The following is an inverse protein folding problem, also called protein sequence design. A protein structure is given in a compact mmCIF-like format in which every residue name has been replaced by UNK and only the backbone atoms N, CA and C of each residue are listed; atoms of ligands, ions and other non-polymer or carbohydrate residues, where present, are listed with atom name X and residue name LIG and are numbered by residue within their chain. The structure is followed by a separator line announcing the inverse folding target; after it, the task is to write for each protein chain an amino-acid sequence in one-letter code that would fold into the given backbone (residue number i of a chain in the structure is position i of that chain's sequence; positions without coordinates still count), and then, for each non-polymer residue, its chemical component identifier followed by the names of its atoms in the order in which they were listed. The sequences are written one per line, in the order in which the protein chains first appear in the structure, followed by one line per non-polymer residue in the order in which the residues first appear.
data_IF_975789286315
#
_entry.id   IF_975789286315
#
_cell.length_a   1.000
_cell.length_b   1.000
_cell.length_c   1.000
_cell.angle_alpha   90.00
_cell.angle_beta   90.00
_cell.angle_gamma   90.00
#
_symmetry.space_group_name_H-M   'P 1'
#
loop_
_entity.id
_entity.type
_entity.pdbx_description
1 polymer ?
#
# COMPACT_ATOMS: atom_id res chain seq x y z
N UNK A 1 -12.59 16.66 -57.07
CA UNK A 1 -11.76 16.67 -56.24
C UNK A 1 -12.02 16.81 -54.99
N UNK A 2 -13.29 16.41 -53.99
CA UNK A 2 -13.76 16.70 -53.04
C UNK A 2 -12.72 16.95 -52.03
N UNK A 3 -12.72 18.28 -51.01
CA UNK A 3 -11.64 18.73 -49.74
C UNK A 3 -12.36 17.33 -48.86
N UNK A 4 -11.76 16.33 -47.91
CA UNK A 4 -12.38 16.21 -46.93
C UNK A 4 -11.39 16.86 -45.65
N UNK A 5 -12.88 17.84 -45.13
CA UNK A 5 -12.63 18.68 -43.98
C UNK A 5 -12.93 17.73 -42.75
N UNK A 6 -11.75 17.43 -42.13
CA UNK A 6 -11.64 16.90 -41.32
C UNK A 6 -12.29 17.37 -39.90
N UNK A 7 -13.22 16.94 -39.64
CA UNK A 7 -13.83 17.54 -38.55
C UNK A 7 -12.98 17.96 -37.36
N UNK A 8 -12.93 19.15 -36.67
CA UNK A 8 -12.32 19.66 -35.45
C UNK A 8 -12.41 18.44 -34.32
N UNK A 9 -11.32 17.89 -33.91
CA UNK A 9 -10.72 16.72 -32.93
C UNK A 9 -11.14 17.82 -32.06
N UNK A 10 -11.46 17.14 -30.72
CA UNK A 10 -11.96 17.50 -29.56
C UNK A 10 -10.94 18.38 -28.62
N UNK A 11 -10.22 19.22 -29.35
CA UNK A 11 -9.33 20.31 -28.42
C UNK A 11 -9.54 20.51 -26.70
N UNK A 12 -10.99 19.58 -26.46
CA UNK A 12 -11.14 20.24 -24.85
C UNK A 12 -10.20 19.22 -24.20
N UNK A 13 -9.19 18.53 -24.57
CA UNK A 13 -8.17 18.11 -23.70
C UNK A 13 -6.90 18.69 -23.45
N UNK A 14 -6.88 20.09 -24.54
CA UNK A 14 -6.01 21.21 -24.29
C UNK A 14 -5.77 21.75 -22.78
N UNK A 15 -7.44 22.58 -22.15
CA UNK A 15 -7.15 23.30 -21.81
C UNK A 15 -7.96 22.96 -20.29
N UNK A 16 -8.34 21.72 -19.50
CA UNK A 16 -9.39 21.81 -18.41
C UNK A 16 -7.82 21.37 -17.13
N UNK A 17 -8.03 22.36 -16.21
CA UNK A 17 -7.24 22.23 -15.04
C UNK A 17 -6.55 21.21 -14.29
N UNK A 18 -5.38 20.99 -13.64
CA UNK A 18 -5.21 19.51 -12.86
C UNK A 18 -6.69 19.08 -11.69
N UNK A 19 -6.90 20.22 -11.08
CA UNK A 19 -8.07 19.93 -10.33
C UNK A 19 -9.47 20.03 -10.67
N UNK A 20 -9.53 20.25 -11.87
CA UNK A 20 -10.97 19.72 -12.47
C UNK A 20 -11.02 18.20 -12.67
N UNK A 21 -9.89 17.97 -13.27
CA UNK A 21 -9.84 16.31 -13.31
C UNK A 21 -9.35 15.66 -12.09
N UNK A 22 -9.02 15.93 -11.07
CA UNK A 22 -8.84 15.64 -9.76
C UNK A 22 -10.35 15.23 -9.24
N UNK A 23 -10.95 16.06 -9.20
CA UNK A 23 -12.19 16.23 -8.80
C UNK A 23 -13.47 15.37 -9.91
N UNK A 24 -13.00 15.05 -10.94
CA UNK A 24 -13.48 14.16 -11.84
C UNK A 24 -13.02 12.82 -11.42
N UNK A 25 -11.96 12.29 -11.07
CA UNK A 25 -10.98 11.44 -10.88
C UNK A 25 -11.74 10.98 -9.33
N UNK A 26 -12.11 11.64 -8.39
CA UNK A 26 -12.41 11.18 -6.96
C UNK A 26 -14.20 10.79 -7.08
N UNK A 27 -14.96 10.88 -8.26
CA UNK A 27 -15.85 10.14 -8.30
C UNK A 27 -15.97 8.98 -8.83
N UNK A 28 -15.06 8.41 -9.89
CA UNK A 28 -14.74 7.12 -10.57
C UNK A 28 -14.40 6.09 -9.50
N UNK A 29 -15.01 4.87 -10.36
CA UNK A 29 -14.30 4.27 -9.23
C UNK A 29 -12.54 3.83 -9.57
N UNK A 30 -12.06 2.79 -8.22
CA UNK A 30 -10.57 2.37 -8.06
C UNK A 30 -10.18 2.20 -9.50
N UNK A 31 -11.00 0.88 -9.94
CA UNK A 31 -10.33 0.40 -11.67
C UNK A 31 -10.28 1.81 -12.69
N UNK A 32 -11.55 2.00 -12.44
CA UNK A 32 -11.56 3.07 -13.54
C UNK A 32 -10.15 4.20 -13.43
N UNK A 33 -10.09 4.52 -12.13
CA UNK A 33 -8.92 5.42 -12.08
C UNK A 33 -8.02 4.53 -12.63
N UNK A 34 -7.54 3.77 -12.05
CA UNK A 34 -6.38 3.15 -13.20
C UNK A 34 -6.31 2.63 -14.05
N UNK A 35 -7.37 2.86 -15.03
CA UNK A 35 -7.51 2.85 -16.89
C UNK A 35 -7.16 4.53 -16.92
N UNK A 36 -7.85 5.12 -16.09
CA UNK A 36 -7.21 7.03 -16.13
C UNK A 36 -5.75 7.05 -16.29
N UNK A 37 -5.34 6.36 -15.47
CA UNK A 37 -4.05 6.47 -15.33
C UNK A 37 -3.10 6.07 -16.20
N UNK A 38 -3.61 4.90 -17.35
CA UNK A 38 -2.77 4.49 -18.36
C UNK A 38 -2.75 5.41 -19.69
N UNK A 39 -3.79 6.26 -19.22
CA UNK A 39 -4.46 6.84 -21.02
C UNK A 39 -3.26 7.94 -21.55
N UNK A 40 -2.76 8.67 -20.19
CA UNK A 40 -1.98 9.74 -21.19
C UNK A 40 -0.82 10.31 -19.91
N UNK A 41 0.02 10.61 -20.22
CA UNK A 41 0.87 11.28 -19.48
C UNK A 41 0.87 12.45 -17.88
N UNK A 42 -0.36 13.40 -18.89
CA UNK A 42 -0.97 14.24 -18.09
C UNK A 42 -2.14 13.47 -16.66
N UNK A 43 -2.62 12.96 -17.41
CA UNK A 43 -3.61 12.09 -16.39
C UNK A 43 -2.78 10.99 -15.31
N UNK A 44 -1.79 10.83 -15.99
CA UNK A 44 -0.90 9.88 -14.79
C UNK A 44 -0.35 10.58 -13.96
N UNK A 45 0.12 11.84 -14.31
CA UNK A 45 0.57 13.05 -13.42
C UNK A 45 -0.32 13.23 -12.49
N UNK A 46 -1.76 13.62 -12.78
CA UNK A 46 -2.62 14.17 -12.13
C UNK A 46 -2.77 13.56 -10.84
N UNK A 47 -3.29 11.79 -11.18
CA UNK A 47 -3.15 10.57 -10.50
C UNK A 47 -2.02 10.58 -9.47
N UNK A 48 -0.92 9.97 -10.12
CA UNK A 48 0.17 10.05 -9.05
C UNK A 48 0.56 11.26 -8.13
N UNK A 49 0.06 12.25 -8.50
CA UNK A 49 0.24 13.66 -7.59
C UNK A 49 -0.92 14.45 -6.76
N UNK A 50 -1.93 13.68 -6.86
CA UNK A 50 -2.94 13.81 -6.12
C UNK A 50 -2.82 12.74 -4.66
N UNK A 51 -2.71 12.91 -3.85
CA UNK A 51 -3.42 12.13 -2.03
C UNK A 51 -3.74 11.72 -2.51
N UNK A 52 -5.10 12.48 -2.64
CA UNK A 52 -6.91 12.15 -2.04
C UNK A 52 -6.97 11.08 -3.66
N UNK A 53 -6.68 10.81 -4.53
CA UNK A 53 -6.64 10.05 -5.43
C UNK A 53 -6.11 8.66 -5.30
N UNK A 54 -4.69 8.60 -4.27
CA UNK A 54 -3.66 7.61 -4.13
C UNK A 54 -4.01 6.95 -3.31
N UNK A 55 -4.64 8.00 -1.86
CA UNK A 55 -5.41 7.13 -0.70
C UNK A 55 -6.50 6.07 -1.61
N UNK A 56 -6.90 6.12 -2.47
CA UNK A 56 -8.15 5.32 -2.39
C UNK A 56 -7.40 3.93 -3.06
N UNK A 57 -6.80 3.84 -3.83
CA UNK A 57 -5.56 2.65 -4.40
C UNK A 57 -5.18 1.57 -3.22
N UNK A 58 -5.83 0.46 -3.26
CA UNK A 58 -5.35 -0.19 -1.69
C UNK A 58 -5.07 -1.72 -2.73
N UNK A 59 -3.55 -1.97 -2.08
CA UNK A 59 -3.26 -3.14 -2.79
C UNK A 59 -3.86 -4.52 -1.77
N UNK A 60 -4.54 -5.57 -2.45
CA UNK A 60 -5.16 -6.41 -1.87
C UNK A 60 -4.71 -7.94 -2.34
N UNK A 61 -4.30 -8.88 -1.32
CA UNK A 61 -3.95 -10.56 -1.92
C UNK A 61 -5.24 -11.21 -1.52
N UNK A 62 -5.16 -12.22 -2.48
CA UNK A 62 -6.70 -13.22 -2.50
C UNK A 62 -6.23 -13.48 -1.32
N UNK A 63 -6.90 -14.64 -0.64
CA UNK A 63 -6.94 -14.92 1.07
C UNK A 63 -6.35 -16.25 -0.08
N UNK A 64 -5.09 -17.31 1.10
CA UNK A 64 -4.47 -17.94 0.32
C UNK A 64 -3.75 -17.88 -0.43
N UNK A 65 -3.04 -16.61 -0.75
CA UNK A 65 -2.14 -16.21 -1.25
C UNK A 65 -0.68 -16.58 -0.64
N UNK A 66 0.31 -16.84 -1.52
CA UNK A 66 1.63 -17.14 -0.70
C UNK A 66 2.46 -15.83 -0.91
N UNK A 67 3.19 -15.14 -0.20
CA UNK A 67 4.21 -14.01 -0.19
C UNK A 67 5.85 -14.98 0.47
N UNK A 68 6.27 -15.58 -0.78
CA UNK A 68 7.19 -15.90 -0.93
C UNK A 68 8.38 -15.45 -1.04
N UNK A 69 9.82 -16.46 -1.35
CA UNK A 69 10.65 -16.17 -2.23
C UNK A 69 11.29 -15.92 -3.52
N UNK A 70 10.32 -16.68 -4.37
CA UNK A 70 9.80 -17.00 -5.63
C UNK A 70 9.18 -15.46 -6.05
N UNK A 71 8.09 -14.78 -5.50
CA UNK A 71 7.21 -14.03 -5.71
C UNK A 71 8.05 -12.98 -6.00
N UNK A 72 7.86 -12.16 -7.46
CA UNK A 72 7.92 -10.90 -7.93
C UNK A 72 6.97 -10.21 -8.83
N UNK A 73 6.82 -9.18 -8.77
CA UNK A 73 5.52 -8.72 -9.00
C UNK A 73 6.10 -8.17 -10.59
N UNK A 74 5.55 -8.30 -11.63
CA UNK A 74 5.83 -7.61 -12.82
C UNK A 74 5.53 -6.13 -13.15
N UNK A 75 4.36 -6.24 -12.22
CA UNK A 75 4.03 -4.08 -12.04
C UNK A 75 3.74 -4.24 -10.36
N UNK A 76 3.63 -3.60 -9.75
CA UNK A 76 2.83 -2.68 -8.61
C UNK A 76 2.38 -1.52 -8.98
N UNK A 77 1.15 -1.38 -9.19
CA UNK A 77 0.61 0.28 -9.18
C UNK A 77 1.41 0.64 -7.79
N UNK A 78 1.87 2.27 -7.97
CA UNK A 78 1.97 2.59 -6.96
C UNK A 78 0.46 2.78 -5.58
N UNK A 79 0.84 2.70 -4.81
CA UNK A 79 0.22 2.80 -3.60
C UNK A 79 0.10 2.94 -2.42
N UNK A 80 -0.38 3.59 -1.73
CA UNK A 80 0.11 3.93 -0.23
C UNK A 80 -0.85 2.91 0.50
N UNK A 81 -1.73 2.00 0.36
CA UNK A 81 -2.08 1.46 1.27
C UNK A 81 -2.61 -0.05 0.96
N UNK A 82 -2.16 -0.91 1.62
CA UNK A 82 -1.80 -2.17 1.88
C UNK A 82 -3.01 -3.21 2.74
N UNK A 83 -3.42 -3.96 2.01
CA UNK A 83 -4.68 -4.77 3.30
C UNK A 83 -3.67 -5.82 2.90
N UNK A 84 -3.60 -7.36 3.98
CA UNK A 84 -3.02 -8.95 3.69
C UNK A 84 -3.99 -9.12 4.76
N UNK A 85 -4.46 -10.26 4.01
CA UNK A 85 -6.15 -10.77 4.52
C UNK A 85 -5.77 -12.44 4.14
N UNK A 86 -5.69 -13.50 5.47
CA UNK A 86 -5.63 -14.76 4.98
C UNK A 86 -4.60 -15.13 3.85
N UNK A 87 -3.04 -14.17 3.93
CA UNK A 87 -2.13 -14.37 3.37
C UNK A 87 -0.89 -15.35 4.37
N UNK A 88 -0.05 -16.21 3.27
CA UNK A 88 0.87 -16.84 4.17
C UNK A 88 2.31 -16.15 3.42
N UNK A 89 3.02 -15.48 4.73
CA UNK A 89 4.26 -14.65 4.36
C UNK A 89 4.77 -15.22 5.14
N UNK A 90 5.97 -16.11 3.94
CA UNK A 90 6.98 -16.93 4.43
C UNK A 90 8.24 -15.99 3.94
N UNK A 91 8.44 -15.25 3.37
CA UNK A 91 9.55 -14.12 2.49
C UNK A 91 8.96 -12.99 1.98
N UNK A 92 9.34 -12.02 2.20
CA UNK A 92 10.02 -10.66 1.28
C UNK A 92 10.67 -10.85 0.23
N UNK A 93 11.32 -10.05 -0.96
CA UNK A 93 11.68 -10.39 -2.12
C UNK A 93 12.25 -8.93 -2.11
N UNK A 94 13.55 -8.46 -3.13
CA UNK A 94 14.10 -7.45 -3.37
C UNK A 94 13.21 -6.50 -3.63
N UNK A 95 11.93 -6.90 -4.24
CA UNK A 95 10.82 -5.34 -4.98
C UNK A 95 10.24 -4.87 -3.55
N UNK A 96 10.22 -5.35 -2.43
CA UNK A 96 9.47 -5.06 -1.24
C UNK A 96 9.80 -3.85 -0.44
N UNK A 97 11.11 -3.55 -0.25
CA UNK A 97 11.57 -2.08 0.05
C UNK A 97 11.06 -1.09 -0.60
N UNK A 98 11.84 -0.98 -2.01
CA UNK A 98 10.92 -0.12 -3.07
C UNK A 98 9.25 0.04 -2.88
N UNK A 99 8.70 -0.47 -2.96
CA UNK A 99 7.33 -0.84 -2.62
C UNK A 99 6.95 0.38 -1.60
N UNK A 100 7.56 -0.64 -0.49
CA UNK A 100 6.73 -0.12 1.27
C UNK A 100 6.93 0.76 1.75
N UNK A 101 8.18 1.76 0.98
CA UNK A 101 8.39 2.97 1.84
C UNK A 101 7.37 3.88 1.25
N UNK A 102 6.51 3.49 0.49
CA UNK A 102 5.33 4.35 0.04
C UNK A 102 4.28 4.31 0.84
N UNK A 103 4.35 3.28 1.63
CA UNK A 103 3.18 2.68 2.65
C UNK A 103 3.00 3.63 4.00
N UNK A 104 1.84 4.35 3.77
CA UNK A 104 1.00 5.06 4.94
C UNK A 104 -0.03 4.29 5.62
N UNK A 105 -0.98 3.41 5.08
CA UNK A 105 -1.51 2.61 6.04
C UNK A 105 -1.01 1.32 5.32
N UNK A 106 -1.02 0.43 6.57
CA UNK A 106 -1.05 -1.20 6.32
C UNK A 106 -2.00 -1.97 7.00
N UNK A 107 -2.71 -2.92 6.89
CA UNK A 107 -3.32 -4.24 7.65
C UNK A 107 -3.14 -5.28 6.99
N UNK A 108 -2.71 -5.94 8.44
CA UNK A 108 -2.26 -7.15 8.35
C UNK A 108 -3.27 -8.65 9.29
N UNK A 109 -3.87 -8.88 8.47
CA UNK A 109 -5.38 -9.77 9.47
C UNK A 109 -5.17 -11.22 8.81
N UNK A 110 -5.93 -11.85 9.77
CA UNK A 110 -5.65 -13.64 9.80
C UNK A 110 -4.91 -14.28 8.76
N UNK A 111 -3.26 -13.73 9.00
CA UNK A 111 -2.10 -13.82 8.14
C UNK A 111 -1.00 -14.99 9.23
N UNK A 112 -0.50 -15.78 8.34
CA UNK A 112 0.72 -17.16 8.99
C UNK A 112 2.21 -16.13 8.46
N UNK A 113 2.88 -15.52 10.03
CA UNK A 113 3.73 -15.10 9.16
C UNK A 113 5.06 -15.45 10.73
N UNK A 114 6.58 -15.38 9.94
CA UNK A 114 7.44 -15.87 11.32
C UNK A 114 8.05 -14.43 12.04
N UNK A 115 8.33 -14.38 13.15
CA UNK A 115 8.97 -13.21 13.82
C UNK A 115 9.81 -12.29 12.54
N UNK A 116 10.82 -13.44 12.22
CA UNK A 116 11.68 -12.69 11.58
C UNK A 116 10.92 -11.82 10.05
N UNK A 117 10.28 -12.48 9.73
CA UNK A 117 9.71 -12.04 8.60
C UNK A 117 8.69 -11.07 8.44
N UNK A 118 7.76 -11.04 9.63
CA UNK A 118 7.12 -9.88 10.26
C UNK A 118 8.11 -8.65 10.26
N UNK A 119 9.53 -8.54 10.99
CA UNK A 119 10.23 -7.73 11.21
C UNK A 119 11.08 -6.99 9.90
N UNK A 120 10.98 -7.69 8.96
CA UNK A 120 11.64 -7.63 7.59
C UNK A 120 10.73 -6.85 6.70
N UNK A 121 9.24 -7.37 6.46
CA UNK A 121 8.05 -6.70 6.05
C UNK A 121 8.40 -5.55 6.71
N UNK A 122 7.55 -4.70 8.40
CA UNK A 122 8.11 -3.57 8.44
C UNK A 122 8.86 -2.60 8.60
N UNK A 123 10.22 -3.05 8.37
CA UNK A 123 11.41 -2.30 8.99
C UNK A 123 12.03 -1.40 7.41
N UNK A 124 11.08 -1.24 5.99
CA UNK A 124 11.31 -0.60 4.84
C UNK A 124 10.18 0.52 5.18
N UNK A 125 9.31 0.47 5.95
CA UNK A 125 7.68 1.40 5.76
C UNK A 125 8.19 2.71 6.46
N UNK A 126 9.29 3.23 6.16
CA UNK A 126 9.42 4.35 6.88
C UNK A 126 8.62 5.91 7.24
N UNK A 127 7.58 5.84 6.29
CA UNK A 127 6.62 6.84 5.87
C UNK A 127 4.69 6.27 6.63
N UNK A 128 4.74 4.90 7.35
CA UNK A 128 3.90 4.25 7.47
C UNK A 128 3.66 4.82 8.79
N UNK A 129 1.67 5.64 8.76
CA UNK A 129 1.34 6.27 9.75
C UNK A 129 0.27 5.26 10.71
N UNK A 130 -0.43 4.40 9.95
CA UNK A 130 -1.69 3.60 10.48
C UNK A 130 -1.16 1.97 10.13
N UNK A 131 -0.53 1.15 11.34
CA UNK A 131 -0.35 -0.05 11.48
C UNK A 131 -1.45 -0.79 11.84
N UNK A 132 -2.54 -1.71 11.25
CA UNK A 132 -2.84 -2.59 11.67
C UNK A 132 -2.76 -3.68 11.66
N UNK A 133 -3.12 -5.04 13.41
CA UNK A 133 -2.36 -5.86 13.31
C UNK A 133 -3.42 -6.82 13.15
N UNK A 134 -4.32 -7.52 13.28
CA UNK A 134 -5.21 -8.36 13.67
C UNK A 134 -4.75 -9.86 14.16
N UNK A 135 -5.48 -10.90 13.95
CA UNK A 135 -5.22 -12.57 14.54
C UNK A 135 -4.11 -12.66 13.23
N UNK A 136 -2.36 -13.12 14.21
CA UNK A 136 -1.52 -13.26 13.60
C UNK A 136 -1.13 -15.14 13.65
N UNK A 137 -1.00 -16.12 12.88
CA UNK A 137 -0.44 -17.57 12.86
C UNK A 137 0.94 -17.48 13.25
N UNK A 138 1.98 -17.51 13.96
CA UNK A 138 3.42 -17.28 14.16
C UNK A 138 3.48 -18.89 14.18
N UNK A 139 4.79 -19.05 13.14
CA UNK A 139 4.75 -20.73 12.97
C UNK A 139 6.29 -20.52 13.97
N UNK A 140 7.11 -19.61 13.87
CA UNK A 140 8.56 -19.69 14.81
C UNK A 140 9.17 -18.46 15.70
N UNK A 141 8.95 -18.92 16.89
CA UNK A 141 9.20 -17.74 17.55
C UNK A 141 10.98 -17.78 18.08
N UNK A 142 11.83 -17.13 17.29
CA UNK A 142 13.02 -17.24 17.55
C UNK A 142 13.25 -15.36 18.59
N UNK A 143 14.23 -15.82 19.24
CA UNK A 143 14.36 -14.44 19.82
C UNK A 143 15.31 -13.73 18.65
N UNK A 144 14.71 -12.62 17.71
CA UNK A 144 15.17 -11.67 16.96
C UNK A 144 15.13 -10.42 17.45
N UNK A 145 16.71 -9.79 17.73
CA UNK A 145 16.59 -8.39 17.81
C UNK A 145 15.81 -7.29 17.09
N UNK A 146 15.39 -6.04 17.94
CA UNK A 146 14.81 -5.10 17.39
C UNK A 146 15.49 -4.13 16.54
N UNK A 147 16.11 -3.89 15.97
CA UNK A 147 17.10 -3.10 15.48
C UNK A 147 16.70 -1.53 14.69
N UNK A 148 15.17 -1.44 14.78
CA UNK A 148 14.49 -0.28 14.02
C UNK A 148 13.89 0.12 14.69
N UNK A 149 12.95 1.57 14.40
CA UNK A 149 12.12 2.35 15.32
C UNK A 149 11.05 2.72 14.10
N UNK A 150 9.62 2.88 14.31
CA UNK A 150 8.36 3.65 13.26
C UNK A 150 8.26 4.78 14.05
N UNK A 151 9.30 5.68 13.44
CA UNK A 151 8.77 6.78 14.29
C UNK A 151 7.58 7.72 13.57
N UNK A 152 6.86 7.15 12.84
CA UNK A 152 5.88 8.20 12.05
C UNK A 152 4.33 7.13 12.46
N UNK A 153 4.34 5.96 13.25
CA UNK A 153 3.58 5.49 13.28
C UNK A 153 2.41 5.98 14.38
N UNK A 154 1.24 6.68 13.93
CA UNK A 154 0.50 7.75 14.80
C UNK A 154 -0.44 6.69 15.41
N UNK A 155 -1.03 6.02 14.92
CA UNK A 155 -1.88 4.67 14.98
C UNK A 155 -1.64 3.39 14.79
N UNK A 156 -1.28 2.66 15.63
CA UNK A 156 -1.59 1.26 16.01
C UNK A 156 -2.82 0.38 16.82
N UNK A 157 -3.03 -0.63 15.93
CA UNK A 157 -4.16 -1.62 16.77
C UNK A 157 -3.81 -2.55 16.76
N UNK A 158 -4.05 -3.78 17.68
CA UNK A 158 -3.75 -5.01 17.84
C UNK A 158 -5.14 -5.80 18.06
N UNK A 159 -5.43 -6.06 17.39
CA UNK A 159 -6.98 -6.91 17.23
C UNK A 159 -6.54 -8.56 17.64
N UNK A 160 -6.78 -9.24 18.63
CA UNK A 160 -6.85 -10.77 18.51
C UNK A 160 -4.48 -10.66 18.67
N UNK A 161 -4.52 -10.32 18.60
CA UNK A 161 -2.37 -9.88 19.00
C UNK A 161 -2.36 -10.49 20.33
N UNK A 162 -1.46 -11.78 20.22
CA UNK A 162 -1.06 -12.76 21.71
C UNK A 162 -0.57 -11.64 22.20
N UNK A 163 -0.31 -11.44 23.49
CA UNK A 163 0.69 -10.54 23.95
C UNK A 163 2.08 -10.39 23.90
N UNK A 164 2.74 -11.67 23.60
CA UNK A 164 3.69 -12.18 23.24
C UNK A 164 3.98 -11.37 22.22
N UNK A 165 3.68 -11.18 21.46
CA UNK A 165 3.21 -10.44 20.26
C UNK A 165 3.45 -9.18 20.16
N UNK A 166 2.51 -8.26 20.87
CA UNK A 166 2.58 -6.38 21.44
C UNK A 166 3.68 -6.92 21.76
N UNK A 167 4.38 -7.54 23.09
CA UNK A 167 5.35 -7.36 23.97
C UNK A 167 6.79 -7.26 23.08
N UNK A 168 6.69 -8.47 21.76
CA UNK A 168 7.62 -8.35 21.10
C UNK A 168 7.80 -6.81 20.19
N UNK A 169 6.98 -6.58 19.16
CA UNK A 169 6.96 -5.27 18.87
C UNK A 169 6.19 -4.07 19.00
N UNK A 170 6.53 -4.00 20.70
CA UNK A 170 6.36 -2.66 21.89
C UNK A 170 7.33 -1.81 21.65
N UNK A 171 9.04 -1.89 21.54
CA UNK A 171 10.17 -1.56 20.89
C UNK A 171 9.96 -0.89 19.92
N UNK A 172 9.15 -1.38 19.09
CA UNK A 172 9.35 -0.66 17.76
C UNK A 172 8.42 1.12 17.46
N UNK A 173 7.74 1.11 18.44
CA UNK A 173 6.62 1.80 18.10
C UNK A 173 6.95 2.97 19.71
N UNK A 174 7.67 3.87 18.89
CA UNK A 174 7.88 4.91 20.06
C UNK A 174 6.92 6.69 20.20
N UNK A 175 5.98 6.73 18.98
CA UNK A 175 5.18 7.95 19.09
C UNK A 175 4.05 7.61 19.11
N UNK A 176 3.23 6.70 19.54
CA UNK A 176 1.94 5.53 19.45
C UNK A 176 0.86 7.11 20.35
N UNK A 177 0.15 7.54 19.36
CA UNK A 177 -0.59 8.53 19.44
C UNK A 177 -1.57 7.84 20.14
N UNK A 178 -2.51 6.70 19.45
CA UNK A 178 -3.40 5.71 19.86
C UNK A 178 -3.20 4.48 20.10
N UNK A 179 -3.52 3.71 20.72
CA UNK A 179 -3.81 2.18 20.74
C UNK A 179 -5.30 2.05 20.52
N UNK A 180 -5.95 1.63 19.32
CA UNK A 180 -7.35 0.94 19.68
C UNK A 180 -7.40 -0.79 19.74
#
# INVERSE_FOLDING_TARGET
MAAITTPPELDLAIHVPANVWENIFQRVGVLQLLEFRLICRSWRGIVDGSPALMNRICIKFPPGFALDRDYEPDYLVPARNLTLEKVRISAVNTWWPTFAQRLVFVSINDCTVSCSTLLQLLQPMTNLRVLQLGKLQMWKSSKVAVNFQMKQVETFSAEGLSEDIFSFLAPIFTQLRRIG
#
